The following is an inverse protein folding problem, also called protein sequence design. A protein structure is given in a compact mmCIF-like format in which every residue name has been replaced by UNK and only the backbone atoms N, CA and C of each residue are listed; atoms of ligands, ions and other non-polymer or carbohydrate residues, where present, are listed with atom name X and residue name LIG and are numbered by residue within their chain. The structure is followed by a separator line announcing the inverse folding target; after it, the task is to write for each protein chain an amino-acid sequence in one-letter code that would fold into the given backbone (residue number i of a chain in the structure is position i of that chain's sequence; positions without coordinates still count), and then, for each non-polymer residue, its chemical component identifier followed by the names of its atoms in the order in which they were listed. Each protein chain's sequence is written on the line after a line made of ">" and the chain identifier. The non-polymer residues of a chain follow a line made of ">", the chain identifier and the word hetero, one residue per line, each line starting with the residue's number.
data_IF_698628750891
#
_entry.id   IF_698628750891
#
_cell.length_a   1.000
_cell.length_b   1.000
_cell.length_c   1.000
_cell.angle_alpha   90.00
_cell.angle_beta   90.00
_cell.angle_gamma   90.00
#
_symmetry.space_group_name_H-M   'P 1'
#
loop_
_entity.id
_entity.type
_entity.pdbx_description
1 polymer ?
#
# COMPACT_ATOMS: atom_id res chain seq x y z
N UNK A 1 0.68 3.38 -11.06
CA UNK A 1 -1.01 2.86 -10.76
C UNK A 1 -1.61 2.01 -11.04
N UNK A 2 -1.36 1.89 -12.76
CA UNK A 2 -2.27 0.53 -13.16
C UNK A 2 -1.84 -0.56 -12.77
N UNK A 3 -0.19 -1.07 -12.32
CA UNK A 3 0.23 -2.06 -12.11
C UNK A 3 -0.01 -2.55 -10.35
N UNK A 4 -0.84 -1.53 -9.63
CA UNK A 4 -1.74 -2.01 -8.19
C UNK A 4 -2.79 -2.15 -8.25
N UNK A 5 -3.36 -1.91 -9.43
CA UNK A 5 -4.90 -2.55 -9.68
C UNK A 5 -4.45 -3.83 -10.36
N UNK A 6 -3.90 -3.96 -11.21
CA UNK A 6 -3.73 -5.81 -11.58
C UNK A 6 -2.67 -6.55 -10.76
N UNK A 7 -1.54 -6.22 -10.06
CA UNK A 7 -1.04 -6.61 -8.84
C UNK A 7 -1.43 -6.90 -7.57
N UNK A 8 -2.55 -5.88 -7.05
CA UNK A 8 -3.12 -5.79 -5.92
C UNK A 8 -4.43 -6.13 -6.17
N UNK A 9 -5.24 -5.44 -6.76
CA UNK A 9 -6.62 -5.62 -7.13
C UNK A 9 -7.16 -7.18 -8.00
N UNK A 10 -6.60 -7.57 -9.15
CA UNK A 10 -6.61 -8.26 -9.77
C UNK A 10 -6.27 -10.03 -9.55
N UNK A 11 -5.06 -9.55 -8.68
CA UNK A 11 -3.86 -10.59 -8.50
C UNK A 11 -4.84 -11.43 -7.68
N UNK A 12 -5.58 -10.54 -6.53
CA UNK A 12 -5.62 -11.23 -5.19
C UNK A 12 -7.26 -11.47 -5.55
N UNK A 13 -8.27 -10.95 -6.33
CA UNK A 13 -9.37 -11.33 -6.88
C UNK A 13 -9.27 -12.89 -7.61
N UNK A 14 -8.45 -12.85 -8.40
CA UNK A 14 -7.99 -14.37 -9.40
C UNK A 14 -7.77 -15.29 -8.28
N UNK A 15 -6.48 -15.11 -7.49
CA UNK A 15 -6.30 -16.37 -6.80
C UNK A 15 -7.36 -16.94 -5.66
N UNK A 16 -8.62 -15.67 -5.16
CA UNK A 16 -9.61 -16.60 -4.60
C UNK A 16 -10.33 -17.08 -5.52
N UNK A 17 -10.87 -17.35 -7.08
CA UNK A 17 -11.71 -17.66 -7.66
C UNK A 17 -10.88 -19.17 -8.22
N UNK A 18 -9.75 -18.99 -8.39
CA UNK A 18 -8.44 -19.95 -8.50
C UNK A 18 -8.97 -21.74 -7.67
N UNK A 19 -9.37 -20.72 -6.32
CA UNK A 19 -9.78 -21.95 -5.09
C UNK A 19 -11.02 -22.03 -4.89
N UNK A 20 -11.83 -22.13 -6.43
CA UNK A 20 -13.20 -22.43 -6.47
C UNK A 20 -14.24 -21.43 -5.31
N UNK A 21 -13.69 -20.17 -5.34
CA UNK A 21 -14.26 -19.38 -4.34
C UNK A 21 -15.25 -18.76 -5.83
N UNK A 22 -16.18 -17.62 -5.38
CA UNK A 22 -17.21 -16.55 -6.02
C UNK A 22 -16.59 -15.15 -5.59
N UNK A 23 -16.80 -13.91 -6.40
CA UNK A 23 -16.36 -12.83 -6.45
C UNK A 23 -17.90 -12.21 -5.20
N UNK A 24 -17.48 -11.57 -4.25
CA UNK A 24 -18.25 -11.09 -3.60
C UNK A 24 -17.57 -9.85 -2.57
N UNK A 25 -18.84 -9.16 -1.64
CA UNK A 25 -18.00 -8.01 -0.90
C UNK A 25 -16.64 -8.28 -0.44
N UNK A 26 -16.67 -9.37 0.28
CA UNK A 26 -15.24 -9.56 1.46
C UNK A 26 -14.10 -9.47 0.67
N UNK A 27 -13.98 -10.51 -0.94
CA UNK A 27 -12.72 -10.19 -1.64
C UNK A 27 -12.93 -8.60 -2.17
N UNK A 28 -13.99 -8.09 -2.67
CA UNK A 28 -13.56 -6.90 -3.15
C UNK A 28 -12.91 -6.05 -2.70
N UNK A 29 -13.28 -6.28 -0.88
CA UNK A 29 -12.87 -5.42 0.08
C UNK A 29 -11.18 -5.67 0.27
N UNK A 30 -10.70 -6.86 0.26
CA UNK A 30 -9.62 -7.15 0.35
C UNK A 30 -8.87 -7.49 -0.57
N UNK A 31 -9.16 -7.16 -1.62
CA UNK A 31 -8.72 -6.56 -2.75
C UNK A 31 -8.39 -5.23 -2.92
N UNK A 32 -9.23 -4.31 -2.42
CA UNK A 32 -9.28 -2.88 -2.64
C UNK A 32 -7.84 -2.69 -1.72
N UNK A 33 -8.05 -3.00 -0.15
CA UNK A 33 -6.68 -3.18 0.53
C UNK A 33 -5.05 -3.49 0.23
N UNK A 34 -5.24 -4.46 -0.76
CA UNK A 34 -3.81 -5.32 -1.21
C UNK A 34 -3.66 -4.21 -2.59
N UNK A 35 -4.30 -3.63 -3.49
CA UNK A 35 -4.36 -2.76 -4.42
C UNK A 35 -3.61 -1.27 -3.96
N UNK A 36 -4.20 -0.75 -2.46
CA UNK A 36 -3.48 0.11 -1.86
C UNK A 36 -2.16 0.00 -1.47
N UNK A 37 -2.18 -0.96 -0.96
CA UNK A 37 -0.52 -1.50 -0.70
C UNK A 37 0.56 -1.66 -1.60
N UNK A 38 -0.03 -1.95 -2.82
CA UNK A 38 1.02 -2.04 -3.75
C UNK A 38 1.30 -0.72 -4.29
N UNK A 39 0.14 0.20 -4.13
CA UNK A 39 0.03 1.35 -4.71
C UNK A 39 1.38 2.49 -4.52
N UNK A 40 1.77 2.22 -2.92
CA UNK A 40 2.46 2.77 -2.10
C UNK A 40 4.22 2.48 -2.62
N UNK A 41 4.23 0.76 -2.61
CA UNK A 41 5.13 0.15 -3.23
C UNK A 41 5.83 1.25 -4.65
N UNK A 42 4.80 1.00 -5.48
CA UNK A 42 5.03 1.61 -7.12
C UNK A 42 5.32 2.93 -6.77
N UNK A 43 4.25 4.14 -5.93
CA UNK A 43 4.80 5.43 -5.70
C UNK A 43 5.79 5.83 -5.16
N UNK A 44 6.12 4.64 -3.83
CA UNK A 44 7.44 4.97 -3.22
C UNK A 44 8.80 4.68 -4.15
N UNK A 45 8.66 3.84 -5.21
CA UNK A 45 10.05 4.03 -6.33
C UNK A 45 9.84 4.93 -7.00
N UNK A 46 8.67 5.31 -6.97
CA UNK A 46 8.62 6.32 -8.28
C UNK A 46 9.24 8.03 -7.55
N UNK A 47 9.09 7.92 -7.05
CA UNK A 47 9.16 9.23 -5.91
C UNK A 47 10.83 9.22 -5.66
N UNK A 48 11.19 7.98 -5.40
CA UNK A 48 12.69 8.10 -5.00
C UNK A 48 13.34 7.93 -6.07
N UNK A 49 12.90 7.89 -7.37
CA UNK A 49 14.27 7.29 -8.78
C UNK A 49 13.73 8.77 -10.26
N UNK A 50 12.47 9.67 -9.33
CA UNK A 50 12.46 10.93 -10.26
C UNK A 50 13.38 11.35 -11.23
N UNK A 51 14.65 11.60 -10.11
CA UNK A 51 15.82 12.24 -11.10
C UNK A 51 16.27 11.10 -12.19
N UNK A 52 16.64 9.87 -11.56
CA UNK A 52 16.77 8.79 -12.57
C UNK A 52 16.45 8.14 -13.54
N UNK A 53 14.98 8.40 -13.34
CA UNK A 53 13.69 8.27 -14.66
C UNK A 53 13.46 8.92 -15.31
N UNK A 54 14.31 10.59 -15.16
CA UNK A 54 13.93 11.63 -16.10
C UNK A 54 14.55 11.41 -18.15
N UNK A 55 13.50 11.65 -18.50
CA UNK A 55 14.02 11.40 -19.70
C UNK A 55 13.76 9.69 -20.53
N UNK A 56 13.58 9.15 -19.95
CA UNK A 56 13.11 7.61 -20.24
C UNK A 56 12.12 7.48 -19.88
N UNK A 57 11.05 7.66 -18.52
CA UNK A 57 9.87 7.52 -17.72
C UNK A 57 9.17 8.66 -17.76
N UNK A 58 7.66 8.22 -18.11
CA UNK A 58 6.56 9.68 -17.31
C UNK A 58 5.94 8.30 -16.06
N UNK A 59 6.06 8.75 -15.27
CA UNK A 59 5.50 8.37 -14.01
C UNK A 59 4.52 9.43 -13.39
N UNK A 60 3.69 9.20 -12.37
CA UNK A 60 2.67 9.95 -11.57
C UNK A 60 3.44 11.01 -10.63
N UNK A 61 4.62 10.50 -10.16
CA UNK A 61 5.16 11.33 -9.02
C UNK A 61 5.97 12.28 -9.84
N UNK A 62 6.54 12.06 -11.40
CA UNK A 62 7.11 12.97 -12.30
C UNK A 62 5.75 14.28 -12.57
N UNK A 63 4.66 13.72 -13.06
CA UNK A 63 3.31 14.48 -13.56
C UNK A 63 3.36 15.50 -11.78
N UNK A 64 3.04 15.12 -10.67
CA UNK A 64 2.66 15.52 -9.69
C UNK A 64 3.77 16.33 -9.13
N UNK A 65 4.84 16.16 -9.53
CA UNK A 65 6.36 17.08 -8.63
C UNK A 65 6.17 16.37 -7.28
N UNK A 66 7.39 16.38 -7.02
CA UNK A 66 8.19 15.64 -6.11
C UNK A 66 7.35 15.71 -4.45
N UNK A 67 6.61 17.05 -4.31
CA UNK A 67 6.04 17.26 -2.60
C UNK A 67 4.18 16.97 -2.92
N UNK A 68 3.95 17.29 -4.17
CA UNK A 68 2.57 16.72 -4.77
C UNK A 68 2.25 14.68 -4.72
N UNK A 69 3.42 14.09 -4.75
CA UNK A 69 3.94 12.75 -5.20
C UNK A 69 4.42 12.50 -3.11
N UNK A 70 4.59 12.89 -2.33
CA UNK A 70 4.82 12.47 -1.29
C UNK A 70 3.39 12.67 -0.20
N UNK A 71 2.81 13.62 -0.76
CA UNK A 71 1.54 13.80 0.12
C UNK A 71 0.44 12.35 -0.31
N UNK A 72 0.53 12.55 -1.61
CA UNK A 72 -0.16 11.23 -2.04
C UNK A 72 0.18 10.06 -1.71
N UNK A 73 1.72 9.84 -1.08
CA UNK A 73 1.86 8.29 -0.98
C UNK A 73 1.39 8.76 0.61
N UNK A 74 1.21 9.56 1.58
CA UNK A 74 0.57 9.96 2.98
C UNK A 74 -1.19 9.61 2.86
N UNK A 75 -1.48 10.33 1.91
CA UNK A 75 -2.81 10.11 1.54
C UNK A 75 -3.42 8.56 1.48
N UNK A 76 -2.71 7.64 0.38
CA UNK A 76 -2.94 5.96 0.32
C UNK A 76 -2.31 5.65 1.24
N UNK A 77 -1.50 5.64 2.48
CA UNK A 77 -1.03 5.27 3.51
C UNK A 77 -2.34 5.66 4.48
N UNK A 78 -2.59 6.56 4.74
CA UNK A 78 -3.84 6.67 5.52
C UNK A 78 -4.87 6.12 5.00
N UNK A 79 -5.15 6.24 3.68
CA UNK A 79 -6.69 5.62 3.12
C UNK A 79 -6.53 3.68 3.31
N UNK A 80 -5.42 3.13 3.37
CA UNK A 80 -5.43 1.97 3.95
C UNK A 80 -5.80 1.52 5.51
N UNK A 81 -5.73 2.40 6.33
CA UNK A 81 -5.94 2.31 8.00
C UNK A 81 -7.20 2.68 7.75
N UNK A 82 -7.90 3.59 7.24
CA UNK A 82 -9.07 3.83 7.08
C UNK A 82 -10.34 3.17 6.27
N UNK A 83 -9.35 2.46 5.19
CA UNK A 83 -10.33 1.57 4.61
C UNK A 83 -10.45 0.23 5.09
N UNK A 84 -9.49 -0.49 6.15
CA UNK A 84 -10.10 -1.35 7.04
C UNK A 84 -10.80 -1.34 8.31
N UNK A 85 -10.36 0.10 8.84
CA UNK A 85 -11.29 0.19 9.97
C UNK A 85 -12.53 0.31 9.44
N UNK A 86 -13.15 1.14 8.24
CA UNK A 86 -14.42 1.12 7.41
C UNK A 86 -15.03 -0.53 7.14
N UNK A 87 -14.13 -1.43 6.76
CA UNK A 87 -14.54 -2.40 6.33
C UNK A 87 -15.13 -3.22 7.58
N UNK A 88 -13.99 -3.34 8.53
CA UNK A 88 -14.72 -4.43 9.89
C UNK A 88 -15.66 -3.35 10.57
N UNK A 89 -15.96 -1.65 10.20
CA UNK A 89 -17.00 -1.49 11.23
C UNK A 89 -18.67 -1.67 10.08
N UNK A 90 -18.46 -1.97 9.04
CA UNK A 90 -19.39 -2.70 8.10
C UNK A 90 -19.71 -4.42 8.35
N UNK A 91 -19.00 -4.58 9.22
CA UNK A 91 -18.68 -6.66 9.26
C UNK A 91 -17.77 -7.10 8.43
N UNK A 92 -17.49 -6.32 7.00
CA UNK A 92 -16.79 -6.99 5.93
C UNK A 92 -15.70 -8.12 6.61
N UNK A 93 -14.55 -7.48 7.24
CA UNK A 93 -13.39 -7.76 7.92
C UNK A 93 -13.89 -8.18 9.13
N UNK A 94 -13.12 -9.26 9.95
CA UNK A 94 -13.50 -9.41 10.87
C UNK A 94 -12.94 -8.31 11.94
N UNK A 95 -13.28 -8.69 13.64
CA UNK A 95 -12.77 -7.15 14.17
C UNK A 95 -10.88 -7.89 14.45
N UNK A 96 -10.44 -8.67 14.11
CA UNK A 96 -9.04 -9.35 14.45
C UNK A 96 -8.39 -8.77 13.10
N UNK A 97 -8.78 -8.52 12.27
CA UNK A 97 -8.02 -7.23 11.13
C UNK A 97 -7.81 -5.97 11.53
N UNK A 98 -8.02 -5.11 12.90
CA UNK A 98 -7.40 -4.48 13.26
C UNK A 98 -5.83 -4.44 13.83
N UNK A 99 -5.39 -5.97 13.67
CA UNK A 99 -4.27 -6.62 14.06
C UNK A 99 -2.75 -5.68 12.87
N UNK A 100 -3.44 -5.51 11.87
CA UNK A 100 -3.22 -4.99 10.69
C UNK A 100 -2.48 -4.07 11.05
N UNK A 101 -2.49 -3.14 12.13
CA UNK A 101 -2.71 -1.39 12.39
C UNK A 101 -1.39 -1.37 13.33
N UNK A 102 -0.94 -2.77 13.71
CA UNK A 102 0.59 -3.24 14.23
C UNK A 102 1.49 -2.38 13.63
N UNK A 103 1.97 -2.17 11.98
CA UNK A 103 2.04 -1.97 10.61
C UNK A 103 2.15 -0.17 10.89
N UNK A 104 2.05 0.32 11.69
CA UNK A 104 1.86 1.58 11.45
C UNK A 104 2.85 2.47 12.11
N UNK A 105 4.01 2.08 12.67
CA UNK A 105 5.62 2.43 12.76
C UNK A 105 5.88 2.17 11.46
N UNK A 106 5.76 1.18 10.58
CA UNK A 106 6.45 1.06 9.36
C UNK A 106 6.44 2.35 8.37
N UNK A 107 4.85 2.40 8.20
CA UNK A 107 4.11 3.56 7.24
C UNK A 107 4.85 4.92 7.79
N UNK A 108 4.67 5.22 9.54
CA UNK A 108 5.47 6.80 9.64
C UNK A 108 6.81 6.65 9.54
N UNK A 109 8.00 5.20 9.55
CA UNK A 109 9.85 5.25 9.03
C UNK A 109 9.39 5.51 7.26
N UNK A 110 8.27 4.88 6.28
CA UNK A 110 8.69 5.22 5.33
C UNK A 110 8.03 6.68 4.62
N UNK A 111 7.06 7.31 5.49
CA UNK A 111 6.66 8.70 5.81
C UNK A 111 8.40 9.33 5.86
N UNK A 112 8.45 9.54 6.95
CA UNK A 112 9.72 10.49 7.11
C UNK A 112 10.78 10.20 6.05
N UNK A 113 11.56 9.02 5.91
CA UNK A 113 12.34 9.23 4.03
C UNK A 113 12.33 10.26 3.13
N UNK A 114 10.74 10.66 3.42
CA UNK A 114 10.81 11.79 2.26
C UNK A 114 10.38 12.93 2.79
N UNK A 115 10.84 13.42 3.96
CA UNK A 115 10.57 14.80 5.22
C UNK A 115 11.36 15.35 4.41
N UNK A 116 11.34 17.03 4.46
CA UNK A 116 12.19 17.85 3.84
C UNK A 116 13.67 18.43 3.89
N UNK A 117 13.53 17.53 5.03
CA UNK A 117 15.88 17.30 5.77
C UNK A 117 16.16 16.31 5.41
N UNK A 118 15.45 15.24 4.96
CA UNK A 118 15.78 13.91 4.76
C UNK A 118 17.24 13.68 3.63
N UNK A 119 17.95 12.79 4.25
CA UNK A 119 19.39 12.93 3.69
C UNK A 119 18.85 12.03 2.40
N UNK A 120 20.04 11.87 1.13
CA UNK A 120 19.59 10.67 -0.03
C UNK A 120 20.12 9.02 0.85
N UNK A 121 20.68 9.44 1.96
CA UNK A 121 20.64 7.76 2.43
C UNK A 121 19.29 7.79 3.32
N UNK A 122 18.60 8.61 3.25
CA UNK A 122 17.32 8.55 3.95
C UNK A 122 16.02 8.02 2.68
N UNK A 123 15.96 8.58 2.01
CA UNK A 123 15.55 8.82 0.57
C UNK A 123 15.94 7.16 -0.10
N UNK A 124 17.23 6.73 -0.44
CA UNK A 124 17.11 5.36 -0.35
C UNK A 124 16.71 4.42 0.16
N UNK A 125 16.92 4.64 1.62
CA UNK A 125 15.92 3.88 2.06
C UNK A 125 14.31 3.22 2.43
N UNK A 126 14.04 4.30 1.52
CA UNK A 126 12.23 4.37 1.28
C UNK A 126 11.71 3.16 0.57
N UNK A 127 12.45 2.86 0.21
CA UNK A 127 11.56 0.81 -0.53
C UNK A 127 11.99 -0.22 0.44
N UNK A 128 12.92 0.09 1.43
CA UNK A 128 13.31 -1.05 2.27
C UNK A 128 12.25 -0.44 3.11
N UNK A 129 11.89 0.54 3.77
CA UNK A 129 10.53 0.53 4.60
C UNK A 129 8.68 0.43 4.04
N UNK A 130 8.91 0.85 2.56
CA UNK A 130 7.55 0.54 2.31
C UNK A 130 7.29 -0.81 1.82
N UNK A 131 8.79 -2.34 1.59
CA UNK A 131 8.95 -3.37 1.70
C UNK A 131 8.52 -3.81 3.16
N UNK A 132 8.94 -3.18 4.07
CA UNK A 132 8.69 -3.73 5.81
C UNK A 132 7.02 -3.58 5.92
N UNK A 133 6.53 -2.04 5.53
CA UNK A 133 5.09 -1.71 5.82
C UNK A 133 4.17 -2.60 4.81
N UNK A 134 4.66 -3.01 3.40
CA UNK A 134 3.95 -4.28 2.63
C UNK A 134 3.36 -5.43 3.15
N UNK A 135 4.92 -6.15 3.81
CA UNK A 135 5.06 -7.57 3.93
C UNK A 135 4.55 -7.25 5.98
N UNK A 136 4.69 -6.71 6.45
CA UNK A 136 4.16 -6.50 7.92
C UNK A 136 2.43 -6.24 8.25
N UNK A 137 1.80 -5.17 7.28
CA UNK A 137 0.55 -5.09 6.99
C UNK A 137 -0.42 -6.75 6.79
N UNK A 138 0.34 -6.73 5.37
CA UNK A 138 -0.09 -7.50 4.56
C UNK A 138 -0.24 -9.31 4.98
N UNK A 139 0.88 -9.32 5.58
CA UNK A 139 0.76 -10.62 6.72
C UNK A 139 0.11 -10.19 7.44
N UNK A 140 0.01 -9.24 8.31
CA UNK A 140 -0.92 -9.52 9.26
C UNK A 140 -2.55 -9.30 8.93
N UNK A 141 -3.07 -8.90 7.99
CA UNK A 141 -4.14 -8.86 7.19
C UNK A 141 -4.59 -10.57 7.63
N UNK A 142 -4.01 -11.34 6.57
CA UNK A 142 -3.95 -12.21 6.16
C UNK A 142 -4.21 -13.66 7.36
N UNK A 143 -2.85 -13.18 8.54
CA UNK A 143 -3.42 -14.08 9.39
C UNK A 143 -4.65 -13.79 10.09
N UNK A 144 -5.05 -12.39 10.59
CA UNK A 144 -6.20 -11.94 10.94
C UNK A 144 -7.93 -12.37 10.07
N UNK A 145 -7.58 -12.37 9.02
CA UNK A 145 -8.79 -12.70 8.43
C UNK A 145 -9.18 -14.82 8.39
N UNK A 146 -7.82 -15.31 8.71
CA UNK A 146 -7.88 -16.87 8.90
C UNK A 146 -7.58 -17.08 9.87
N UNK A 147 -7.90 -16.33 11.12
CA UNK A 147 -8.02 -16.71 12.38
C UNK A 147 -9.34 -15.97 13.09
N UNK A 148 -10.32 -15.01 12.57
CA UNK A 148 -11.24 -14.78 12.91
C UNK A 148 -12.42 -14.96 12.24
#
# INVERSE_FOLDING_TARGET
>A
MVASIFLGFVTTILGYITQGQTINSFILAVAAVYALLIATMILTNNIRDIKKDAGFRKTLAMRLGKQKAKLLLSVILTAIYALVLFEVFLQILPITSLISFLAIPAAFKLRGCFRQEASNAENMQSMGWAAKHHWSFGLLLAISIWTG
#
